data_IF_280740212674
#
_entry.id   IF_280740212674
#
_cell.length_a   1.000
_cell.length_b   1.000
_cell.length_c   1.000
_cell.angle_alpha   90.00
_cell.angle_beta   90.00
_cell.angle_gamma   90.00
#
_symmetry.space_group_name_H-M   'P 1'
#
loop_
_entity.id
_entity.type
_entity.pdbx_description
1 polymer ?
#
# COMPACT_ATOMS: atom_id res chain seq x y z
N UNK A 1 -8.50 3.00 12.94
CA UNK A 1 -7.28 3.68 11.79
C UNK A 1 -7.06 2.39 11.25
N UNK A 2 -6.47 2.47 9.83
CA UNK A 2 -6.14 1.18 8.87
C UNK A 2 -4.92 1.88 8.47
N UNK A 3 -4.16 0.35 9.05
CA UNK A 3 -2.43 0.66 8.74
C UNK A 3 -2.46 -0.13 6.77
N UNK A 4 -1.36 0.57 5.75
CA UNK A 4 -1.69 0.15 4.73
C UNK A 4 -0.48 -0.72 4.71
N UNK A 5 0.06 -1.33 4.22
CA UNK A 5 0.71 -2.18 4.07
C UNK A 5 1.47 -1.84 2.66
N UNK A 6 2.63 -1.23 2.18
CA UNK A 6 2.87 -1.57 0.54
C UNK A 6 4.46 -2.06 0.59
N UNK A 7 4.44 -3.25 -0.49
CA UNK A 7 5.47 -3.67 -0.47
C UNK A 7 6.37 -3.19 -1.93
N UNK A 8 7.77 -2.66 -1.83
CA UNK A 8 8.74 -2.02 -2.54
C UNK A 8 9.67 -3.11 -2.94
N UNK A 9 9.85 -3.09 -4.14
CA UNK A 9 11.35 -3.66 -4.86
C UNK A 9 11.05 -3.79 -6.30
N UNK A 10 11.87 -2.66 -7.08
CA UNK A 10 12.22 -2.54 -8.49
C UNK A 10 10.82 -1.78 -8.85
N UNK A 11 10.28 -1.09 -8.35
CA UNK A 11 9.25 -0.38 -8.67
C UNK A 11 8.84 1.11 -8.39
N UNK A 12 10.22 1.39 -9.10
CA UNK A 12 10.24 2.96 -8.94
C UNK A 12 9.66 3.41 -10.03
N UNK A 13 9.09 2.98 -11.17
CA UNK A 13 8.46 3.56 -12.15
C UNK A 13 6.76 3.75 -11.30
N UNK A 14 6.35 3.02 -10.49
CA UNK A 14 4.67 2.91 -10.27
C UNK A 14 4.87 3.94 -8.62
N UNK A 15 5.96 3.53 -7.61
CA UNK A 15 5.80 3.75 -6.49
C UNK A 15 5.29 5.19 -5.85
N UNK A 16 5.33 5.88 -6.35
CA UNK A 16 4.74 7.25 -6.28
C UNK A 16 3.37 7.71 -6.86
N UNK A 17 2.88 6.92 -7.62
CA UNK A 17 1.43 6.77 -8.06
C UNK A 17 0.61 5.87 -7.31
N UNK A 18 1.49 4.42 -7.09
CA UNK A 18 0.70 4.08 -5.83
C UNK A 18 0.93 4.75 -4.27
N UNK A 19 2.12 5.69 -3.96
CA UNK A 19 1.75 6.37 -2.81
C UNK A 19 1.11 7.05 -2.74
N UNK A 20 0.97 7.91 -3.66
CA UNK A 20 0.27 9.63 -4.07
C UNK A 20 -1.77 9.00 -4.24
N UNK A 21 -1.81 7.90 -3.90
CA UNK A 21 -3.01 7.09 -4.77
C UNK A 21 -3.44 6.86 -2.68
N UNK A 22 -2.90 6.78 -2.31
CA UNK A 22 -2.89 6.08 -0.42
C UNK A 22 -3.00 7.52 0.19
N UNK A 23 -2.08 8.64 -0.15
CA UNK A 23 -2.07 9.78 0.72
C UNK A 23 -2.97 10.37 0.50
N UNK A 24 -4.16 10.27 -0.93
CA UNK A 24 -5.05 11.02 -1.09
C UNK A 24 -6.32 10.14 -1.20
N UNK A 25 -6.22 9.19 -0.13
CA UNK A 25 -7.85 8.80 -0.08
C UNK A 25 -8.40 9.76 0.94
N UNK A 26 -9.70 9.45 0.73
CA UNK A 26 -10.79 10.42 1.43
C UNK A 26 -10.66 9.85 2.94
N UNK A 27 -10.23 8.43 3.26
CA UNK A 27 -10.16 7.95 4.70
C UNK A 27 -8.88 8.47 5.52
N UNK A 28 -8.92 9.62 5.88
CA UNK A 28 -7.62 10.34 6.33
C UNK A 28 -7.05 9.51 7.69
N UNK A 29 -7.74 8.56 8.17
CA UNK A 29 -6.69 7.92 9.43
C UNK A 29 -6.14 6.77 9.22
N UNK A 30 -5.37 6.97 8.31
CA UNK A 30 -4.05 5.86 7.72
C UNK A 30 -2.82 6.12 8.48
N UNK A 31 -1.98 4.68 8.51
CA UNK A 31 -0.94 4.53 8.76
C UNK A 31 -0.16 4.03 7.56
N UNK A 32 0.94 4.48 6.90
CA UNK A 32 0.94 3.77 5.60
C UNK A 32 2.63 3.47 5.65
N UNK A 33 2.91 2.19 5.56
CA UNK A 33 4.08 1.51 6.08
C UNK A 33 4.43 0.89 4.55
N UNK A 34 5.80 1.42 4.23
CA UNK A 34 6.53 1.03 3.32
C UNK A 34 7.22 0.12 3.48
N UNK A 35 7.57 -1.74 2.91
CA UNK A 35 8.43 -2.00 3.34
C UNK A 35 9.01 -2.28 2.03
N UNK A 36 10.22 -1.76 2.53
CA UNK A 36 11.74 -1.98 1.43
C UNK A 36 12.23 -3.58 1.18
N UNK A 37 11.56 -4.05 0.35
CA UNK A 37 11.98 -5.63 0.44
C UNK A 37 12.86 -6.52 -0.54
N UNK A 38 14.44 -6.21 -0.01
CA UNK A 38 15.59 -6.11 -0.44
C UNK A 38 16.35 -5.03 -0.88
N UNK A 39 17.36 -5.32 -1.68
CA UNK A 39 17.59 -3.92 -2.93
C UNK A 39 17.60 -4.06 -4.00
N UNK A 40 16.91 -2.47 -3.69
CA UNK A 40 16.22 -2.45 -5.12
C UNK A 40 17.33 -1.84 -5.94
N UNK A 41 17.20 -1.98 -7.19
CA UNK A 41 18.36 -1.95 -8.53
C UNK A 41 17.73 -0.21 -9.40
N UNK A 42 16.62 -0.09 -8.78
CA UNK A 42 16.35 1.38 -9.44
C UNK A 42 16.24 2.37 -8.10
N UNK A 43 15.66 3.40 -8.58
CA UNK A 43 14.68 4.69 -7.65
C UNK A 43 13.85 4.54 -7.08
N UNK A 44 13.49 3.42 -6.51
CA UNK A 44 12.22 2.64 -5.80
C UNK A 44 13.08 3.41 -4.12
N UNK A 45 13.73 3.35 -3.74
CA UNK A 45 14.10 3.64 -1.88
C UNK A 45 14.19 4.90 -2.40
N UNK A 46 14.82 5.63 -3.10
CA UNK A 46 15.08 7.19 -3.52
C UNK A 46 13.92 7.61 -3.49
N UNK A 47 12.72 7.43 -3.90
CA UNK A 47 11.59 8.13 -3.85
C UNK A 47 10.79 7.82 -2.66
N UNK A 48 10.99 6.73 -2.52
CA UNK A 48 10.10 6.02 -1.20
C UNK A 48 10.84 7.15 0.53
N UNK A 49 11.72 6.99 0.22
CA UNK A 49 12.97 8.36 1.50
C UNK A 49 11.92 9.53 1.02
N UNK A 50 11.94 9.86 0.26
CA UNK A 50 11.53 11.60 -0.05
C UNK A 50 10.10 11.49 0.35
N UNK A 51 9.01 10.89 0.09
CA UNK A 51 7.93 10.82 0.32
C UNK A 51 7.74 10.37 1.61
N UNK A 52 8.35 9.87 2.33
CA UNK A 52 8.54 9.53 3.41
C UNK A 52 8.87 10.96 4.62
N UNK A 53 9.74 11.65 4.22
CA UNK A 53 10.28 13.12 4.74
C UNK A 53 9.01 13.60 4.34
N UNK A 54 8.11 13.87 3.59
CA UNK A 54 6.83 14.77 3.06
C UNK A 54 5.79 14.19 3.92
N UNK A 55 4.95 12.97 4.20
CA UNK A 55 3.94 13.02 4.82
C UNK A 55 4.43 11.89 5.86
N UNK A 56 4.50 12.11 6.90
CA UNK A 56 4.60 11.59 8.52
C UNK A 56 3.63 10.38 8.79
N UNK A 57 3.01 9.88 7.83
CA UNK A 57 1.97 8.87 8.34
C UNK A 57 2.73 7.82 7.47
N UNK A 58 4.00 8.04 6.67
CA UNK A 58 4.48 6.90 5.80
C UNK A 58 6.08 6.41 6.82
N UNK A 59 5.82 5.42 7.09
CA UNK A 59 6.89 4.73 7.85
C UNK A 59 7.67 3.42 7.23
N UNK A 60 9.26 3.71 6.97
CA UNK A 60 9.54 2.51 5.96
C UNK A 60 10.08 1.31 7.40
N UNK A 61 9.88 0.41 6.91
CA UNK A 61 10.14 -0.88 7.43
C UNK A 61 11.32 -1.23 6.23
N UNK A 62 12.56 -2.03 6.49
CA UNK A 62 13.56 -2.54 5.48
C UNK A 62 13.86 -4.08 6.02
N UNK A 63 13.66 -4.86 4.62
CA UNK A 63 14.05 -6.09 4.47
C UNK A 63 14.92 -6.10 4.08
N UNK A 64 16.54 -6.48 4.46
CA UNK A 64 17.38 -6.96 3.97
C UNK A 64 18.10 -7.88 3.47
N UNK A 65 17.22 -8.78 4.28
CA UNK A 65 17.91 -10.06 4.26
C UNK A 65 17.31 -11.17 3.06
N UNK A 66 16.69 -10.67 2.70
CA UNK A 66 15.74 -11.23 1.34
C UNK A 66 14.61 -10.41 0.84
N UNK A 67 14.10 -10.58 -0.75
CA UNK A 67 12.85 -10.40 -1.74
C UNK A 67 12.09 -10.90 -1.60
N UNK A 68 12.04 -12.33 -0.91
CA UNK A 68 10.44 -12.34 -0.81
C UNK A 68 9.03 -12.12 -0.14
N UNK A 69 8.41 -12.20 -1.30
CA UNK A 69 6.96 -11.56 -0.86
C UNK A 69 6.26 -11.93 0.68
N UNK A 70 6.66 -13.13 0.86
CA UNK A 70 5.52 -13.81 1.97
C UNK A 70 6.48 -12.46 3.18
N UNK A 71 7.58 -12.79 3.23
CA UNK A 71 8.48 -11.94 4.43
C UNK A 71 8.65 -10.60 4.45
N UNK A 72 8.26 -10.15 3.18
CA UNK A 72 7.99 -8.43 3.18
C UNK A 72 6.78 -8.67 3.52
N UNK A 73 5.80 -9.10 3.57
CA UNK A 73 4.28 -9.01 4.08
C UNK A 73 4.43 -9.51 5.55
N UNK A 74 5.13 -10.13 6.07
CA UNK A 74 4.92 -10.44 7.15
C UNK A 74 5.91 -9.38 8.01
N UNK A 75 6.80 -9.18 7.77
CA UNK A 75 7.86 -7.62 8.05
C UNK A 75 6.52 -6.23 8.32
N UNK A 76 5.72 -6.00 7.23
CA UNK A 76 4.90 -5.02 7.27
C UNK A 76 4.01 -5.75 8.64
N UNK A 77 3.16 -6.62 8.30
CA UNK A 77 2.47 -6.91 9.53
C UNK A 77 2.69 -7.20 11.36
N UNK A 78 3.84 -6.96 10.77
CA UNK A 78 4.34 -6.83 12.15
C UNK A 78 4.77 -5.41 12.83
N UNK A 79 4.76 -4.89 11.98
CA UNK A 79 4.89 -3.27 12.11
C UNK A 79 3.24 -2.43 12.17
N UNK A 80 2.54 -3.26 12.11
CA UNK A 80 0.69 -2.33 12.06
C UNK A 80 0.67 -1.69 13.17
N UNK A 81 -0.08 -0.73 13.57
CA UNK A 81 -0.58 -0.13 14.13
C UNK A 81 -2.03 0.07 14.63
N UNK A 82 -2.75 -0.36 13.36
CA UNK A 82 -3.99 0.29 13.00
C UNK A 82 -4.72 -1.43 13.58
N UNK A 83 -6.30 -0.66 13.40
CA UNK A 83 -7.13 -1.94 14.10
C UNK A 83 -7.56 -2.59 12.91
N UNK A 84 -7.39 -2.25 11.51
CA UNK A 84 -7.26 -2.74 10.61
C UNK A 84 -6.22 -2.58 9.69
N UNK A 85 -5.87 -3.38 8.95
CA UNK A 85 -4.95 -3.64 7.46
C UNK A 85 -5.39 -4.52 6.36
N UNK A 86 -4.75 -3.47 5.47
CA UNK A 86 -5.02 -3.96 3.94
C UNK A 86 -3.13 -3.76 3.24
N UNK A 87 -3.30 -4.74 1.96
CA UNK A 87 -2.03 -4.67 1.43
C UNK A 87 -2.17 -3.96 0.44
N UNK A 88 -0.78 -3.38 -0.49
CA UNK A 88 -1.25 -2.85 -1.84
C UNK A 88 0.27 -2.50 -2.18
N UNK A 89 0.31 -4.00 -3.21
CA UNK A 89 1.79 -4.00 -4.44
C UNK A 89 2.21 -2.15 -4.76
N UNK A 90 3.77 -2.24 -4.77
CA UNK A 90 3.82 -0.90 -4.78
C UNK A 90 3.95 -0.60 -6.24
N UNK A 91 3.42 -1.46 -7.51
CA UNK A 91 3.22 -1.39 -8.72
C UNK A 91 1.83 -0.81 -9.09
N UNK A 92 0.38 -0.76 -7.93
CA UNK A 92 -0.48 -0.98 -8.24
C UNK A 92 -1.05 0.90 -7.31
N UNK A 93 -2.28 1.13 -7.71
CA UNK A 93 -2.78 2.19 -7.19
C UNK A 93 -4.62 2.20 -6.35
N UNK A 94 -4.71 2.77 -5.99
CA UNK A 94 -6.23 2.64 -5.09
C UNK A 94 -7.14 3.92 -5.60
N UNK A 95 -8.04 3.70 -5.99
CA UNK A 95 -9.38 4.51 -6.01
C UNK A 95 -9.63 5.30 -5.09
N UNK A 96 -9.90 6.67 -5.40
CA UNK A 96 -10.01 7.91 -4.03
C UNK A 96 -10.64 7.49 -2.61
N UNK A 97 -12.05 6.41 -2.99
CA UNK A 97 -12.55 6.07 -1.95
C UNK A 97 -12.38 4.87 -1.50
N UNK A 98 -11.46 4.25 -1.53
CA UNK A 98 -11.28 2.67 -2.03
C UNK A 98 -11.16 2.47 -0.34
N UNK A 99 -9.93 2.98 0.57
CA UNK A 99 -10.60 2.68 1.81
C UNK A 99 -11.87 2.96 2.73
N UNK A 100 -12.30 4.24 2.45
CA UNK A 100 -13.32 4.96 3.13
C UNK A 100 -14.91 3.71 2.87
N UNK A 101 -15.15 3.17 1.41
CA UNK A 101 -15.70 2.32 1.16
C UNK A 101 -15.77 1.02 1.64
N UNK A 102 -14.58 0.37 1.89
CA UNK A 102 -14.46 -1.07 2.88
C UNK A 102 -14.68 -1.04 4.18
N UNK A 103 -14.32 0.17 4.66
CA UNK A 103 -14.69 0.50 6.06
C UNK A 103 -16.20 0.42 6.22
N UNK A 104 -16.88 1.57 5.60
CA UNK A 104 -18.41 1.43 5.51
C UNK A 104 -19.09 -0.15 5.19
N UNK A 105 -18.48 -0.90 4.44
CA UNK A 105 -18.98 -1.86 4.53
C UNK A 105 -18.86 -2.91 5.49
N UNK A 106 -17.45 -3.01 6.10
CA UNK A 106 -17.11 -3.54 7.33
C UNK A 106 -17.82 -3.30 8.58
N UNK A 107 -18.15 -2.36 8.35
CA UNK A 107 -19.06 -1.09 10.09
C UNK A 107 -20.47 -1.63 9.78
N UNK A 108 -21.15 -1.73 8.22
CA UNK A 108 -22.17 -1.56 8.25
C UNK A 108 -22.78 -3.20 8.51
N UNK A 109 -22.12 -4.35 7.95
CA UNK A 109 -22.17 -5.43 8.05
C UNK A 109 -21.56 -6.52 9.61
N UNK A 110 -20.89 -5.64 10.21
CA UNK A 110 -20.49 -5.81 10.97
C UNK A 110 -19.37 -7.84 10.50
N UNK A 111 -18.32 -7.36 9.74
CA UNK A 111 -17.73 -8.50 9.80
C UNK A 111 -15.94 -7.89 9.95
N UNK A 112 -15.76 -9.50 9.87
CA UNK A 112 -14.01 -9.07 9.84
C UNK A 112 -13.32 -8.72 8.76
N UNK A 113 -13.73 -9.50 7.33
CA UNK A 113 -13.22 -9.36 6.24
C UNK A 113 -13.54 -8.36 5.32
N UNK A 114 -13.56 -7.82 4.56
CA UNK A 114 -14.25 -7.43 3.39
C UNK A 114 -12.83 -7.08 2.10
N UNK A 115 -13.48 -7.12 0.84
CA UNK A 115 -12.48 -7.73 -0.15
C UNK A 115 -13.05 -6.91 -1.15
N UNK A 116 -12.36 -5.92 -1.79
CA UNK A 116 -12.26 -4.87 -2.79
C UNK A 116 -12.38 -5.90 -4.54
N UNK A 117 -12.54 -5.42 -5.28
CA UNK A 117 -12.68 -5.86 -7.18
C UNK A 117 -11.51 -5.20 -6.93
N UNK A 118 -10.89 -5.55 -8.48
CA UNK A 118 -9.51 -5.51 -8.84
C UNK A 118 -9.42 -4.96 -10.46
N UNK A 119 -9.00 -4.04 -10.83
CA UNK A 119 -9.19 -3.73 -12.40
C UNK A 119 -7.89 -3.89 -13.01
N UNK A 120 -7.27 -4.41 -14.00
CA UNK A 120 -6.25 -4.40 -14.77
C UNK A 120 -6.13 -3.06 -15.45
N UNK A 121 -4.56 -2.13 -15.19
CA UNK A 121 -4.44 -1.20 -16.21
C UNK A 121 -3.47 -1.33 -17.72
N UNK A 122 -3.83 -1.27 -18.75
CA UNK A 122 -2.66 -1.42 -19.56
C UNK A 122 -2.83 -0.32 -20.79
N UNK A 123 -1.46 0.54 -20.96
CA UNK A 123 -1.80 1.67 -21.88
C UNK A 123 -2.42 3.21 -20.98
N UNK A 124 -3.18 2.87 -20.29
CA UNK A 124 -3.65 3.85 -19.66
C UNK A 124 -5.21 3.33 -19.75
N UNK A 125 -5.56 2.49 -20.29
CA UNK A 125 -7.09 1.98 -20.11
C UNK A 125 -7.38 0.96 -19.06
N UNK A 126 -8.84 1.29 -18.15
CA UNK A 126 -8.73 0.18 -17.41
C UNK A 126 -9.62 -0.78 -17.90
N UNK A 127 -9.17 -2.19 -17.86
CA UNK A 127 -9.37 -3.58 -17.83
C UNK A 127 -10.39 -4.02 -16.88
N UNK A 128 -11.42 -4.10 -16.81
CA UNK A 128 -12.31 -4.82 -15.61
C UNK A 128 -11.70 -6.20 -15.65
N UNK A 129 -11.37 -6.98 -14.57
CA UNK A 129 -11.06 -8.04 -14.15
C UNK A 129 -12.46 -8.66 -13.33
N UNK A 130 -13.55 -9.82 -14.14
CA UNK A 130 -14.32 -10.36 -13.73
C UNK A 130 -13.92 -11.34 -12.61
#
# INVERSE_FOLDING_TARGET
MVSVIVLAYNVGEYIENCLHSIISQSYVNLDIIVVINGKSRDNTETIVEQMAQSDHRIRLVYNRENSYISDGRKLGLDAVKGEYFTFVDGDDYLPEDAVANLMSLMKVNDVDIVIGSIGAFTNGMRHICF
#
